data_IF_256682351552
#
_entry.id   IF_256682351552
#
_cell.length_a   1.000
_cell.length_b   1.000
_cell.length_c   1.000
_cell.angle_alpha   90.00
_cell.angle_beta   90.00
_cell.angle_gamma   90.00
#
_symmetry.space_group_name_H-M   'P 1'
#
loop_
_entity.id
_entity.type
_entity.pdbx_description
1 polymer ?
#
# COMPACT_ATOMS: atom_id res chain seq x y z
N UNK A 1 -5.38 -16.25 -24.03
CA UNK A 1 -4.28 -16.46 -22.98
C UNK A 1 -5.05 -15.01 -21.85
N UNK A 2 -5.48 -15.12 -20.67
CA UNK A 2 -5.77 -14.38 -20.01
C UNK A 2 -4.69 -14.18 -18.72
N UNK A 3 -4.15 -13.10 -18.43
CA UNK A 3 -3.08 -12.84 -17.05
C UNK A 3 -4.00 -11.61 -16.10
N UNK A 4 -3.91 -12.01 -14.73
CA UNK A 4 -4.69 -11.33 -13.72
C UNK A 4 -3.22 -10.88 -13.40
N UNK A 5 -3.73 -9.12 -12.68
CA UNK A 5 -3.06 -8.15 -11.76
C UNK A 5 -3.98 -8.03 -10.26
N UNK A 6 -3.04 -7.06 -9.78
CA UNK A 6 -3.65 -6.14 -8.40
C UNK A 6 -2.86 -4.99 -8.61
N UNK A 7 -3.82 -4.16 -8.19
CA UNK A 7 -2.94 -2.81 -7.76
C UNK A 7 -3.87 -2.36 -6.33
N UNK A 8 -2.89 -2.39 -5.72
CA UNK A 8 -3.12 -1.89 -4.40
C UNK A 8 -3.35 -0.37 -4.07
N UNK A 9 -3.98 0.94 -3.58
CA UNK A 9 -3.80 1.54 -3.46
C UNK A 9 -3.50 2.05 -1.81
N UNK A 10 -2.29 2.98 -1.15
CA UNK A 10 -2.08 2.83 -0.28
C UNK A 10 -3.35 3.03 0.94
N UNK A 11 -3.30 3.06 2.52
CA UNK A 11 -3.86 3.47 3.34
C UNK A 11 -4.65 5.64 3.27
N UNK A 12 -5.27 4.86 4.13
CA UNK A 12 -5.63 6.87 4.29
C UNK A 12 -4.48 7.52 5.55
N UNK A 13 -3.91 8.59 4.88
CA UNK A 13 -3.21 9.67 5.44
C UNK A 13 -3.88 10.73 6.12
N UNK A 14 -3.71 11.58 6.64
CA UNK A 14 -3.95 12.75 7.24
C UNK A 14 -4.58 13.76 6.45
N UNK A 15 -3.50 14.03 5.21
CA UNK A 15 -3.85 14.73 4.24
C UNK A 15 -5.04 14.36 2.98
N UNK A 16 -5.20 12.72 3.26
CA UNK A 16 -6.51 12.27 2.74
C UNK A 16 -7.89 12.61 3.18
N UNK A 17 -7.85 12.88 4.84
CA UNK A 17 -8.70 13.44 5.27
C UNK A 17 -9.46 14.88 5.78
N UNK A 18 -8.13 15.34 5.33
CA UNK A 18 -8.35 17.49 5.19
C UNK A 18 -8.33 17.83 3.50
N UNK A 19 -8.51 16.89 2.69
CA UNK A 19 -8.41 16.98 1.32
C UNK A 19 -7.30 17.48 0.57
N UNK A 20 -6.41 17.19 1.14
CA UNK A 20 -5.06 17.67 0.04
C UNK A 20 -4.42 17.06 -0.25
N UNK A 21 -4.05 17.46 -1.41
CA UNK A 21 -2.90 16.61 -2.71
C UNK A 21 -1.82 16.60 -1.81
N UNK A 22 -1.33 15.84 -2.23
CA UNK A 22 0.14 14.54 -1.48
C UNK A 22 1.18 14.30 -2.39
N UNK A 23 0.98 14.28 -3.47
CA UNK A 23 2.08 14.24 -4.84
C UNK A 23 3.02 13.15 -3.74
N UNK A 24 4.26 13.97 -4.37
CA UNK A 24 5.41 12.96 -3.60
C UNK A 24 5.76 13.41 -2.28
N UNK A 25 5.36 14.05 -1.99
CA UNK A 25 5.42 13.95 -0.23
C UNK A 25 5.29 13.34 0.45
N UNK A 26 6.55 12.91 0.79
CA UNK A 26 6.27 11.73 1.78
C UNK A 26 5.52 11.65 3.23
N UNK A 27 4.08 11.88 3.09
CA UNK A 27 2.94 11.86 4.24
C UNK A 27 2.65 10.46 4.76
N UNK A 28 2.73 9.94 6.14
CA UNK A 28 2.75 8.91 6.76
C UNK A 28 1.06 8.29 6.73
N UNK A 29 0.68 7.24 6.60
CA UNK A 29 -0.65 6.53 6.99
C UNK A 29 -1.05 7.52 8.11
N UNK A 30 -2.51 7.81 8.25
CA UNK A 30 -3.34 8.27 9.83
C UNK A 30 -3.29 6.91 10.70
N UNK A 31 -3.78 7.13 11.57
CA UNK A 31 -3.94 6.53 12.91
C UNK A 31 -5.34 5.53 12.45
N UNK A 32 -6.32 6.19 12.22
CA UNK A 32 -7.37 5.80 11.55
C UNK A 32 -7.05 4.67 10.21
N UNK A 33 -6.38 5.60 9.42
CA UNK A 33 -6.19 4.38 8.17
C UNK A 33 -5.21 2.70 8.57
N UNK A 34 -4.05 2.99 9.99
CA UNK A 34 -3.64 1.87 10.13
C UNK A 34 -4.65 0.68 10.46
N UNK A 35 -5.98 1.68 11.75
CA UNK A 35 -6.66 0.18 12.11
C UNK A 35 -7.68 -0.10 11.04
N UNK A 36 -7.92 0.59 9.97
CA UNK A 36 -8.78 0.03 8.70
C UNK A 36 -7.93 -1.13 7.92
N UNK A 37 -6.69 -0.72 8.19
CA UNK A 37 -5.70 -1.67 7.25
C UNK A 37 -5.48 -3.03 7.90
N UNK A 38 -5.91 -3.38 9.55
CA UNK A 38 -5.52 -4.46 10.03
C UNK A 38 -6.89 -5.18 9.89
N UNK A 39 -7.65 -4.51 9.36
CA UNK A 39 -9.71 -5.52 9.37
C UNK A 39 -9.34 -5.97 7.51
N UNK A 40 -8.22 -5.90 6.66
CA UNK A 40 -8.32 -5.44 5.02
C UNK A 40 -7.46 -7.21 5.11
N UNK A 41 -7.96 -8.14 4.50
CA UNK A 41 -7.32 -9.16 3.86
C UNK A 41 -7.00 -8.87 2.22
N UNK A 42 -6.29 -9.33 1.45
CA UNK A 42 -6.15 -9.67 0.13
C UNK A 42 -6.81 -11.03 -0.47
N UNK A 43 -7.22 -10.69 -1.83
CA UNK A 43 -7.41 -11.94 -2.05
C UNK A 43 -6.90 -13.33 -2.38
N UNK A 44 -6.98 -14.51 -2.02
CA UNK A 44 -6.10 -15.15 -1.66
C UNK A 44 -5.36 -15.81 -2.86
N UNK A 45 -5.68 -15.09 -4.10
CA UNK A 45 -5.04 -15.33 -5.45
C UNK A 45 -3.96 -14.66 -5.88
N UNK A 46 -3.82 -14.01 -4.81
CA UNK A 46 -2.28 -12.61 -4.49
C UNK A 46 -1.95 -12.70 -3.44
N UNK A 47 -1.98 -13.83 -2.28
CA UNK A 47 -0.98 -13.87 -1.31
C UNK A 47 0.27 -14.43 -1.96
N UNK A 48 0.55 -14.62 -3.36
CA UNK A 48 1.83 -15.73 -2.87
C UNK A 48 2.44 -14.73 -4.50
N UNK A 49 1.94 -13.50 -4.75
CA UNK A 49 2.11 -12.92 -6.21
C UNK A 49 3.75 -11.89 -5.22
N UNK A 50 4.46 -11.63 -6.03
CA UNK A 50 5.53 -10.75 -5.55
C UNK A 50 4.57 -8.99 -6.04
N UNK A 51 4.75 -8.70 -4.96
CA UNK A 51 4.40 -7.41 -4.53
C UNK A 51 5.41 -6.08 -4.75
N UNK A 52 5.03 -5.06 -6.24
CA UNK A 52 5.85 -3.83 -5.98
C UNK A 52 5.56 -2.76 -5.47
N UNK A 53 5.80 -2.00 -4.66
CA UNK A 53 5.49 -0.51 -3.85
C UNK A 53 6.25 0.50 -4.25
N UNK A 54 5.57 1.72 -4.41
CA UNK A 54 6.17 3.03 -3.97
C UNK A 54 7.06 3.17 -3.23
N UNK A 55 8.06 4.02 -3.43
CA UNK A 55 9.30 4.38 -2.30
C UNK A 55 8.36 5.40 -0.95
N UNK A 56 7.33 5.56 -0.90
CA UNK A 56 6.81 6.50 -0.05
C UNK A 56 6.07 5.40 1.32
N UNK A 57 6.27 6.02 2.24
CA UNK A 57 6.37 5.24 3.35
C UNK A 57 4.78 4.73 3.42
N UNK A 58 4.19 5.85 3.58
CA UNK A 58 2.45 4.99 3.33
C UNK A 58 2.20 4.05 2.26
N UNK A 59 3.09 3.66 1.35
CA UNK A 59 2.66 2.45 0.52
C UNK A 59 3.13 1.18 0.92
N UNK A 60 4.48 1.68 1.55
CA UNK A 60 5.28 0.57 2.14
C UNK A 60 4.91 -0.19 3.70
N UNK A 61 4.66 1.26 4.29
CA UNK A 61 3.72 0.74 5.32
C UNK A 61 2.18 0.13 5.32
N UNK A 62 1.56 0.26 4.36
CA UNK A 62 0.22 -0.52 3.62
C UNK A 62 0.99 -2.06 3.31
N UNK A 63 1.74 -2.06 2.71
CA UNK A 63 2.06 -3.25 2.17
C UNK A 63 2.72 -4.39 3.42
N UNK A 64 3.19 -3.64 4.42
CA UNK A 64 3.80 -3.82 5.64
C UNK A 64 2.59 -4.58 6.55
N UNK A 65 1.59 -3.92 6.70
CA UNK A 65 0.07 -4.08 7.79
C UNK A 65 -0.38 -5.16 6.70
N UNK A 66 -0.89 -5.20 5.21
CA UNK A 66 -1.54 -6.30 4.57
C UNK A 66 -0.26 -7.68 4.63
N UNK A 67 0.89 -7.59 5.36
CA UNK A 67 1.90 -8.49 5.45
C UNK A 67 2.06 -9.46 3.82
N UNK A 68 2.21 -8.46 2.91
CA UNK A 68 2.35 -8.82 1.82
C UNK A 68 3.85 -9.21 0.97
N UNK A 69 4.35 -9.98 -0.03
CA UNK A 69 5.09 -10.55 0.10
C UNK A 69 6.33 -9.81 -0.88
N UNK A 70 6.82 -8.70 -0.29
CA UNK A 70 7.88 -7.55 -1.78
C UNK A 70 8.43 -8.18 -2.00
N UNK A 71 9.06 -7.80 -3.46
CA UNK A 71 9.66 -7.88 -4.36
C UNK A 71 11.23 -7.20 -3.75
N UNK A 72 12.14 -7.93 -3.65
CA UNK A 72 13.80 -8.15 -2.75
C UNK A 72 14.20 -6.79 -3.01
N UNK A 73 13.96 -5.91 -4.36
CA UNK A 73 14.33 -4.43 -5.21
C UNK A 73 13.22 -3.62 -5.29
N UNK A 74 13.20 -2.60 -3.82
CA UNK A 74 12.62 -1.97 -4.08
C UNK A 74 12.83 -0.76 -5.14
N UNK A 75 12.42 -0.44 -6.23
CA UNK A 75 13.09 0.64 -7.51
C UNK A 75 13.21 1.81 -6.81
N UNK A 76 13.86 2.59 -6.49
CA UNK A 76 13.56 3.87 -5.96
C UNK A 76 13.69 4.89 -7.38
N UNK A 77 12.72 5.27 -7.91
CA UNK A 77 12.40 6.42 -8.73
C UNK A 77 12.51 7.62 -8.89
#
# INVERSE_FOLDING_TARGET
MSSKFAILRHGITNWNLEGKIQGRTDVPLSKAGRISLSSVSVPSLFHDVEWITSPLQRARETAKILDLKKHAQTFAL
#
